data_IF_331067958114
#
_entry.id   IF_331067958114
#
_cell.length_a   1.000
_cell.length_b   1.000
_cell.length_c   1.000
_cell.angle_alpha   90.00
_cell.angle_beta   90.00
_cell.angle_gamma   90.00
#
_symmetry.space_group_name_H-M   'P 1'
#
loop_
_entity.id
_entity.type
_entity.pdbx_description
1 polymer ?
#
# COMPACT_ATOMS: atom_id res chain seq x y z
N UNK A 1 6.40 -5.91 33.15
CA UNK A 1 5.90 -5.93 32.06
C UNK A 1 7.82 -5.78 31.24
N UNK A 2 8.24 -6.90 30.40
CA UNK A 2 8.94 -6.94 29.54
C UNK A 2 9.37 -6.12 28.15
N UNK A 3 10.52 -5.28 27.80
CA UNK A 3 10.90 -4.04 26.78
C UNK A 3 10.08 -4.98 25.43
N UNK A 4 10.13 -6.26 25.51
CA UNK A 4 9.39 -7.03 24.40
C UNK A 4 8.33 -7.05 24.13
N UNK A 5 7.13 -7.23 25.32
CA UNK A 5 5.90 -7.20 25.42
C UNK A 5 5.42 -5.88 24.67
N UNK A 6 6.22 -4.89 25.68
CA UNK A 6 5.94 -3.07 25.03
C UNK A 6 6.19 -3.03 23.47
N UNK A 7 7.15 -3.59 23.17
CA UNK A 7 7.72 -3.22 21.75
C UNK A 7 6.89 -3.75 20.80
N UNK A 8 6.04 -5.07 20.89
CA UNK A 8 5.43 -5.75 20.49
C UNK A 8 3.99 -4.81 20.42
N UNK A 9 3.26 -4.67 21.28
CA UNK A 9 2.01 -3.78 21.24
C UNK A 9 2.09 -2.70 20.91
N UNK A 10 3.34 -2.02 20.86
CA UNK A 10 3.51 -0.02 19.78
C UNK A 10 3.29 -0.46 19.17
N UNK A 11 4.49 -1.53 18.20
CA UNK A 11 4.23 -2.02 16.62
C UNK A 11 2.91 -2.65 16.21
N UNK A 12 1.71 -3.03 17.24
CA UNK A 12 0.73 -3.29 16.67
C UNK A 12 -0.37 -2.17 16.56
N UNK A 13 -0.32 -1.49 17.33
CA UNK A 13 -0.84 -0.20 17.60
C UNK A 13 -0.38 0.52 16.38
N UNK A 14 0.77 0.76 16.19
CA UNK A 14 1.13 1.41 14.74
C UNK A 14 0.74 1.01 13.28
N UNK A 15 0.71 -0.50 13.54
CA UNK A 15 -0.08 -0.84 12.14
C UNK A 15 -1.61 -0.58 12.25
N UNK A 16 -2.21 -0.88 13.26
CA UNK A 16 -3.50 -0.92 13.30
C UNK A 16 -4.03 0.93 13.00
N UNK A 17 -3.15 1.56 13.32
CA UNK A 17 -3.28 3.49 12.71
C UNK A 17 -3.35 3.43 11.73
N UNK A 18 -1.67 3.19 10.63
CA UNK A 18 -1.76 3.30 9.29
C UNK A 18 -2.76 2.15 8.51
N UNK A 19 -3.26 0.97 9.20
CA UNK A 19 -4.79 0.53 8.19
C UNK A 19 -5.75 1.72 8.55
N UNK A 20 -5.90 2.17 9.34
CA UNK A 20 -6.94 3.49 9.55
C UNK A 20 -6.88 4.07 8.73
N UNK A 21 -5.83 4.88 8.46
CA UNK A 21 -5.38 6.10 7.86
C UNK A 21 -5.61 5.64 6.47
N UNK A 22 -5.43 4.52 6.06
CA UNK A 22 -5.50 4.07 4.36
C UNK A 22 -6.78 3.81 4.46
N UNK A 23 -7.19 3.00 4.86
CA UNK A 23 -8.68 2.86 4.56
C UNK A 23 -9.55 4.12 4.25
N UNK A 24 -9.81 5.04 5.41
CA UNK A 24 -10.23 6.35 5.16
C UNK A 24 -9.53 7.21 3.96
N UNK A 25 -8.57 6.93 3.47
CA UNK A 25 -7.91 7.34 2.24
C UNK A 25 -8.66 7.18 0.54
N UNK A 26 -8.25 5.37 1.14
CA UNK A 26 -8.46 4.97 -0.50
C UNK A 26 -9.68 4.00 -0.05
N UNK A 27 -10.43 3.63 1.22
CA UNK A 27 -11.68 2.99 1.46
C UNK A 27 -11.14 1.68 1.75
N UNK A 28 -12.30 0.84 2.34
CA UNK A 28 -12.36 -0.29 2.45
C UNK A 28 -12.38 -0.98 1.42
N UNK A 29 -11.46 -1.74 0.92
CA UNK A 29 -11.76 -2.77 -0.35
C UNK A 29 -9.90 -2.98 -0.54
N UNK A 30 -9.72 -3.95 -0.84
CA UNK A 30 -8.41 -4.92 -1.08
C UNK A 30 -7.85 -3.96 -2.53
N UNK A 31 -6.77 -3.46 -2.30
CA UNK A 31 -6.11 -2.74 -3.61
C UNK A 31 -5.57 -3.90 -5.31
N UNK A 32 -5.81 -4.83 -4.55
CA UNK A 32 -5.34 -6.07 -5.92
C UNK A 32 -6.63 -6.57 -6.44
N UNK A 33 -7.88 -7.35 -5.48
CA UNK A 33 -8.91 -8.19 -6.40
C UNK A 33 -9.99 -7.11 -5.95
N UNK A 34 -10.29 -5.45 -5.38
CA UNK A 34 -11.25 -4.72 -5.11
C UNK A 34 -12.42 -4.94 -4.21
N UNK A 35 -12.50 -6.37 -3.97
CA UNK A 35 -13.33 -7.01 -2.75
C UNK A 35 -13.57 -6.02 -1.61
N UNK A 36 -14.47 -5.64 -1.26
CA UNK A 36 -14.76 -5.48 0.28
C UNK A 36 -13.89 -5.73 1.70
N UNK A 37 -13.47 -5.01 2.05
CA UNK A 37 -12.60 -5.64 3.24
C UNK A 37 -13.61 -4.96 4.52
N UNK A 38 -14.32 -5.99 5.16
CA UNK A 38 -15.19 -5.77 6.25
C UNK A 38 -14.50 -5.33 7.37
N UNK A 39 -13.26 -5.51 7.54
CA UNK A 39 -13.07 -4.71 8.92
C UNK A 39 -11.63 -4.63 9.10
N UNK A 40 -10.78 -4.13 10.13
CA UNK A 40 -9.21 -4.18 10.04
C UNK A 40 -8.58 -5.15 10.32
N UNK A 41 -9.11 -6.44 10.80
CA UNK A 41 -9.07 -7.99 10.91
C UNK A 41 -8.86 -8.69 9.61
N UNK A 42 -9.25 -8.45 8.39
CA UNK A 42 -9.75 -8.92 7.22
C UNK A 42 -8.78 -7.82 6.54
N UNK A 43 -8.00 -6.72 6.28
CA UNK A 43 -7.05 -6.38 5.85
C UNK A 43 -5.53 -6.21 6.58
N UNK A 44 -4.88 -6.85 5.52
CA UNK A 44 -2.93 -6.73 5.78
C UNK A 44 -2.45 -5.39 5.38
N UNK A 45 -1.07 -4.90 5.92
CA UNK A 45 -0.68 -3.83 5.33
C UNK A 45 0.10 -4.73 4.33
N UNK A 46 0.30 -4.10 3.00
CA UNK A 46 1.00 -4.64 2.16
C UNK A 46 2.06 -3.51 1.62
N UNK A 47 3.39 -3.94 1.61
CA UNK A 47 4.22 -3.37 0.78
C UNK A 47 4.23 -2.95 -0.88
N UNK A 48 4.08 -1.73 -1.44
CA UNK A 48 4.19 -2.18 -2.99
C UNK A 48 5.03 -1.88 -3.38
N UNK A 49 6.31 -1.69 -2.91
CA UNK A 49 7.81 -1.89 -3.28
C UNK A 49 8.02 -3.69 -2.24
N UNK A 50 8.49 -4.82 -2.52
CA UNK A 50 8.94 -5.50 -1.12
C UNK A 50 9.63 -5.11 -0.25
N UNK A 51 9.84 -5.60 0.97
CA UNK A 51 10.14 -4.41 1.79
C UNK A 51 11.95 -5.32 1.99
N UNK A 52 11.74 -6.34 1.61
CA UNK A 52 13.61 -7.15 1.12
C UNK A 52 13.92 -5.95 0.14
N UNK A 53 13.57 -5.14 -0.95
CA UNK A 53 14.20 -4.05 -2.42
C UNK A 53 13.77 -2.82 -1.30
N UNK A 54 13.16 -2.38 -0.92
CA UNK A 54 12.96 -1.01 -0.42
C UNK A 54 12.24 -0.90 1.56
N UNK A 55 13.37 -0.55 2.29
CA UNK A 55 12.66 -1.21 3.49
C UNK A 55 12.17 0.54 4.44
N UNK A 56 10.92 0.74 3.66
CA UNK A 56 10.26 1.72 4.04
C UNK A 56 9.11 1.39 4.97
N UNK A 57 8.22 1.61 5.66
CA UNK A 57 7.27 1.86 6.30
C UNK A 57 6.28 2.99 6.45
N UNK A 58 6.63 4.25 5.08
CA UNK A 58 5.47 5.13 4.70
C UNK A 58 4.62 4.99 4.26
N UNK A 59 3.69 5.26 5.04
CA UNK A 59 1.97 5.30 4.02
C UNK A 59 1.79 5.60 3.01
N UNK A 60 2.92 6.01 1.88
CA UNK A 60 2.83 6.29 0.25
C UNK A 60 2.99 4.96 -0.32
N UNK A 61 4.21 4.15 0.36
CA UNK A 61 4.04 2.98 -0.28
C UNK A 61 3.81 1.24 0.33
N UNK A 62 2.41 2.03 0.97
CA UNK A 62 1.79 0.38 1.72
C UNK A 62 0.22 0.80 0.96
N UNK A 63 -0.29 -0.32 0.81
CA UNK A 63 -1.80 -0.36 0.37
C UNK A 63 -2.59 -1.34 1.49
N UNK A 64 -3.95 -1.39 1.36
CA UNK A 64 -4.47 -2.24 2.21
C UNK A 64 -4.90 -3.66 1.21
N UNK A 65 -4.58 -4.78 1.38
CA UNK A 65 -4.77 -5.91 0.79
C UNK A 65 -5.52 -7.01 1.78
N UNK A 66 -6.32 -8.26 1.05
CA UNK A 66 -6.52 -9.21 1.80
C UNK A 66 -5.69 -9.93 1.83
N UNK A 67 -5.57 -10.71 2.88
CA UNK A 67 -4.52 -12.14 3.14
C UNK A 67 -4.06 -12.72 2.03
N UNK A 68 -5.05 -13.37 1.02
CA UNK A 68 -4.30 -14.17 0.04
C UNK A 68 -4.19 -13.29 -1.19
N UNK A 69 -4.45 -12.49 -1.36
CA UNK A 69 -3.48 -11.43 -2.51
C UNK A 69 -2.38 -11.30 -2.20
N UNK A 70 -2.12 -10.85 -0.90
CA UNK A 70 -0.98 -10.48 0.15
C UNK A 70 0.11 -11.39 -0.48
N UNK A 71 -0.26 -12.71 0.41
CA UNK A 71 0.04 -14.02 0.08
C UNK A 71 0.66 -14.48 -1.22
N UNK A 72 -0.09 -14.16 -2.28
CA UNK A 72 -0.41 -14.44 -3.69
C UNK A 72 1.35 -12.97 -4.20
N UNK A 73 0.81 -12.03 -3.82
CA UNK A 73 2.04 -11.03 -3.86
C UNK A 73 3.64 -11.50 -3.49
N UNK A 74 3.48 -12.06 -2.73
CA UNK A 74 5.25 -12.09 -1.52
C UNK A 74 5.25 -10.82 -1.99
N UNK A 75 7.22 -11.36 -2.08
CA UNK A 75 7.97 -10.06 -2.39
C UNK A 75 8.29 -10.01 -4.14
N UNK A 76 7.17 -10.27 -4.91
CA UNK A 76 7.43 -10.33 -6.35
C UNK A 76 6.70 -8.60 -6.76
N UNK A 77 7.58 -7.64 -7.35
CA UNK A 77 7.31 -6.18 -7.21
C UNK A 77 5.69 -6.35 -8.48
N UNK A 78 4.98 -5.48 -7.80
CA UNK A 78 3.44 -5.63 -8.50
C UNK A 78 3.58 -5.02 -10.05
N UNK A 79 4.64 -4.58 -10.16
CA UNK A 79 4.59 -4.91 -11.92
C UNK A 79 4.67 -6.04 -12.50
N UNK A 80 5.71 -6.76 -11.84
CA UNK A 80 5.35 -8.34 -12.18
C UNK A 80 4.05 -8.97 -11.80
N UNK A 81 3.66 -8.64 -10.91
CA UNK A 81 2.48 -9.20 -10.72
C UNK A 81 1.00 -8.35 -11.75
N UNK A 82 1.25 -7.46 -12.04
CA UNK A 82 0.47 -6.68 -13.24
C UNK A 82 0.87 -7.81 -14.50
N UNK A 83 1.74 -8.20 -14.77
CA UNK A 83 1.81 -9.33 -15.64
C UNK A 83 1.76 -10.20 -16.19
N UNK A 84 1.72 -10.80 -14.56
CA UNK A 84 1.75 -12.54 -14.12
C UNK A 84 -0.18 -12.61 -14.23
N UNK A 85 -0.73 -11.49 -13.52
CA UNK A 85 -2.29 -11.52 -13.54
C UNK A 85 -3.19 -11.53 -14.60
N UNK A 86 -2.55 -10.50 -16.08
CA UNK A 86 -3.66 -10.09 -17.09
C UNK A 86 -3.41 -11.27 -18.28
N UNK A 87 -4.89 -12.02 -18.72
CA UNK A 87 -5.06 -12.66 -19.80
C UNK A 87 -5.73 -11.04 -20.52
N UNK A 88 -4.98 -10.83 -21.62
CA UNK A 88 -5.45 -9.77 -22.65
C UNK A 88 -5.86 -8.38 -21.95
N UNK A 89 -5.64 -7.67 -21.18
CA UNK A 89 -5.70 -5.91 -20.77
C UNK A 89 -4.55 -5.67 -20.36
N UNK A 90 -3.79 -5.36 -20.59
CA UNK A 90 -2.84 -4.05 -19.93
C UNK A 90 -3.56 -2.93 -19.98
N UNK A 91 -3.48 -2.05 -19.03
CA UNK A 91 -3.82 -1.01 -18.45
C UNK A 91 -5.32 -1.09 -17.62
N UNK A 92 -5.23 -1.05 -16.36
CA UNK A 92 -5.26 0.53 -15.52
C UNK A 92 -4.26 0.51 -14.07
N UNK A 93 -4.27 -0.43 -14.34
CA UNK A 93 -2.80 -0.86 -12.48
C UNK A 93 -1.68 0.13 -12.68
N UNK A 94 -1.27 0.38 -14.32
CA UNK A 94 -0.15 1.85 -14.21
C UNK A 94 -0.06 2.97 -14.37
N UNK A 95 -1.71 3.41 -14.76
CA UNK A 95 -2.07 4.50 -14.48
C UNK A 95 -2.61 4.84 -12.57
N UNK A 96 -2.64 3.92 -11.95
CA UNK A 96 -2.72 4.71 -10.94
C UNK A 96 -1.19 4.79 -10.11
N UNK A 97 -0.28 4.05 -10.14
CA UNK A 97 0.93 4.06 -9.87
C UNK A 97 1.52 5.72 -10.18
N UNK A 98 1.48 5.77 -11.88
CA UNK A 98 1.53 6.98 -12.61
C UNK A 98 1.17 8.45 -11.75
N UNK A 99 -0.15 8.02 -11.52
CA UNK A 99 -0.97 9.15 -10.63
C UNK A 99 -0.47 10.01 -9.68
N UNK A 100 -0.45 8.51 -8.74
CA UNK A 100 0.52 8.57 -7.28
C UNK A 100 2.20 9.20 -7.55
N UNK A 101 2.70 8.72 -8.61
CA UNK A 101 3.81 9.58 -8.36
C UNK A 101 3.72 11.09 -9.09
N UNK A 102 3.10 11.23 -9.98
CA UNK A 102 2.76 12.12 -10.32
C UNK A 102 2.53 13.64 -9.10
N UNK A 103 2.00 12.79 -8.04
CA UNK A 103 1.07 14.24 -7.41
C UNK A 103 2.15 14.31 -5.89
N UNK A 104 3.46 12.86 -6.42
CA UNK A 104 4.09 13.39 -5.46
C UNK A 104 5.47 14.25 -5.78
N UNK A 105 5.25 14.69 -6.83
CA UNK A 105 6.43 15.35 -7.86
C UNK A 105 6.24 16.96 -7.58
N UNK A 106 5.64 17.16 -6.98
CA UNK A 106 5.28 18.99 -7.19
C UNK A 106 6.50 19.16 -6.03
N UNK A 107 7.81 19.85 -6.82
CA UNK A 107 8.30 21.07 -5.45
C UNK A 107 7.75 22.61 -5.54
N UNK A 108 6.83 22.71 -4.23
CA UNK A 108 6.88 24.16 -4.73
C UNK A 108 7.66 25.11 -5.37
N UNK A 109 7.54 26.50 -5.69
CA UNK A 109 7.34 27.74 -6.05
C UNK A 109 8.31 27.75 -7.20
N UNK A 110 7.70 27.88 -8.53
CA UNK A 110 7.92 29.19 -9.84
C UNK A 110 7.14 30.30 -9.63
N UNK A 111 7.02 31.30 -9.08
CA UNK A 111 6.07 32.66 -8.91
C UNK A 111 6.62 33.55 -10.54
N UNK A 112 5.39 33.06 -11.13
CA UNK A 112 5.45 34.49 -12.47
C UNK A 112 5.05 35.62 -12.11
N UNK A 113 5.92 36.69 -11.88
CA UNK A 113 5.61 37.93 -11.33
C UNK A 113 5.08 38.45 -12.90
N UNK A 114 4.04 39.42 -12.87
CA UNK A 114 3.27 40.90 -13.37
C UNK A 114 3.65 40.44 -14.56
#
# INVERSE_FOLDING_TARGET
MTNRAYRRAFCARRRQQRKRVLARRYGWACAYCHRPLPNLAAATLDHVVPLSVYRTWETQFLVLACRPCNDAKADSFPLLIAAQLAPGRIAPALWLLLARLSEAALPAEFEVAA
#
